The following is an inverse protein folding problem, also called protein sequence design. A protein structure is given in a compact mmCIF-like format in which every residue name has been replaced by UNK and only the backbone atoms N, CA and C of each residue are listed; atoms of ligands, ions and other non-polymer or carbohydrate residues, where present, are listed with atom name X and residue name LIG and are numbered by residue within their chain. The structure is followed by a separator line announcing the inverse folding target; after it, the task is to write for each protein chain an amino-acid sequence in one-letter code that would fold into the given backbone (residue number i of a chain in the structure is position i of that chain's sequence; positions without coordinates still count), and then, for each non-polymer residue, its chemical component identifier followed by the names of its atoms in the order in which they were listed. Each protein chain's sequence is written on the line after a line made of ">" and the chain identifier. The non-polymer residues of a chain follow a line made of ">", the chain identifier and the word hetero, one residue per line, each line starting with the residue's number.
data_IF_598315388421
#
_entry.id   IF_598315388421
#
_cell.length_a   1.000
_cell.length_b   1.000
_cell.length_c   1.000
_cell.angle_alpha   90.00
_cell.angle_beta   90.00
_cell.angle_gamma   90.00
#
_symmetry.space_group_name_H-M   'P 1'
#
loop_
_entity.id
_entity.type
_entity.pdbx_description
1 polymer ?
#
# COMPACT_ATOMS: atom_id res chain seq x y z
N UNK A 1 15.19 13.87 16.52
CA UNK A 1 14.05 13.47 16.28
C UNK A 1 13.29 14.05 15.53
N UNK A 2 12.64 14.01 14.06
CA UNK A 2 12.06 14.92 13.97
C UNK A 2 10.46 14.41 14.03
N UNK A 3 9.23 15.81 13.82
CA UNK A 3 8.03 15.62 14.69
C UNK A 3 6.90 14.64 14.20
N UNK A 4 7.90 14.26 12.99
CA UNK A 4 6.93 13.01 12.49
C UNK A 4 7.60 11.68 12.01
N UNK A 5 8.38 11.28 13.13
CA UNK A 5 9.24 9.98 13.38
C UNK A 5 8.19 9.04 14.16
N UNK A 6 7.52 9.48 14.79
CA UNK A 6 6.23 8.38 15.34
C UNK A 6 5.40 7.71 13.86
N UNK A 7 5.20 8.66 13.13
CA UNK A 7 4.49 8.00 11.76
C UNK A 7 5.48 6.59 11.15
N UNK A 8 6.18 7.54 11.34
CA UNK A 8 7.48 6.15 10.60
C UNK A 8 7.61 5.03 10.87
N UNK A 9 7.41 5.06 12.75
CA UNK A 9 7.50 3.92 13.78
C UNK A 9 6.10 3.03 13.10
N UNK A 10 5.12 3.57 13.36
CA UNK A 10 3.75 3.34 13.12
C UNK A 10 3.49 2.34 11.55
N UNK A 11 4.08 3.19 10.53
CA UNK A 11 4.31 2.91 9.31
C UNK A 11 5.00 1.42 9.07
N UNK A 12 6.39 1.71 9.40
CA UNK A 12 7.14 0.57 9.81
C UNK A 12 6.31 -1.17 10.38
N UNK A 13 5.94 -0.43 11.36
CA UNK A 13 5.20 -1.89 12.69
C UNK A 13 3.98 -2.13 11.29
N UNK A 14 3.28 -1.66 11.47
CA UNK A 14 1.92 -1.95 10.26
C UNK A 14 2.78 -2.46 8.83
N UNK A 15 3.86 -2.30 8.12
CA UNK A 15 4.11 -2.55 7.30
C UNK A 15 4.47 -4.31 7.18
N UNK A 16 5.19 -4.22 8.24
CA UNK A 16 5.73 -5.91 8.69
C UNK A 16 4.55 -6.70 9.89
N UNK A 17 3.45 -6.08 9.74
CA UNK A 17 1.82 -6.85 10.13
C UNK A 17 1.58 -7.32 9.06
N UNK A 18 1.40 -6.44 8.05
CA UNK A 18 0.65 -7.04 6.23
C UNK A 18 1.22 -7.39 5.63
N UNK A 19 3.01 -7.71 5.78
CA UNK A 19 3.54 -8.77 5.24
C UNK A 19 3.20 -10.14 5.65
N UNK A 20 2.90 -10.22 7.01
CA UNK A 20 2.56 -11.61 7.77
C UNK A 20 0.81 -11.82 7.70
N UNK A 21 0.09 -10.76 6.89
CA UNK A 21 -1.05 -10.89 7.07
C UNK A 21 -1.11 -11.33 5.38
N UNK A 22 -0.45 -11.00 4.68
CA UNK A 22 -0.41 -11.62 3.21
C UNK A 22 -0.20 -12.89 3.13
N UNK A 23 1.21 -13.19 3.87
CA UNK A 23 1.10 -14.40 3.95
C UNK A 23 0.39 -15.50 4.66
N UNK A 24 -0.04 -15.47 5.44
CA UNK A 24 -1.00 -15.91 6.09
C UNK A 24 -2.23 -16.60 5.17
N UNK A 25 -2.77 -15.49 4.20
CA UNK A 25 -3.94 -15.49 3.30
C UNK A 25 -3.59 -16.60 1.94
N UNK A 26 -1.91 -15.99 1.72
CA UNK A 26 -1.61 -16.97 0.71
C UNK A 26 -1.53 -18.96 1.50
N UNK A 27 -1.10 -19.00 2.72
CA UNK A 27 -1.20 -20.24 3.10
C UNK A 27 -2.26 -20.67 3.79
N UNK A 28 -3.51 -20.27 3.82
CA UNK A 28 -5.05 -20.77 3.99
C UNK A 28 -4.76 -21.05 2.41
N UNK A 29 -4.69 -20.57 1.22
CA UNK A 29 -4.97 -20.73 -0.26
C UNK A 29 -4.25 -21.70 -0.55
N UNK A 30 -3.15 -22.08 -0.25
CA UNK A 30 -2.15 -23.70 -0.30
C UNK A 30 -3.28 -24.64 0.45
N UNK A 31 -3.58 -24.52 1.62
CA UNK A 31 -4.28 -25.55 2.42
C UNK A 31 -5.82 -25.93 1.75
N UNK A 32 -6.49 -25.00 1.01
CA UNK A 32 -7.46 -25.13 -0.03
C UNK A 32 -7.39 -25.79 -0.90
N UNK A 33 -6.57 -25.55 -1.55
CA UNK A 33 -5.35 -26.46 -2.75
C UNK A 33 -5.54 -27.69 -2.47
N UNK A 34 -4.74 -27.71 -1.66
CA UNK A 34 -4.30 -28.99 -0.75
C UNK A 34 -5.75 -30.31 -0.83
N UNK A 35 -6.79 -29.19 0.10
CA UNK A 35 -8.09 -29.66 0.64
C UNK A 35 -8.58 -30.63 -0.65
N UNK A 36 -9.01 -29.42 -1.78
CA UNK A 36 -9.63 -29.76 -3.00
C UNK A 36 -9.24 -31.04 -3.63
N UNK A 37 -7.52 -30.80 -3.85
CA UNK A 37 -6.94 -32.04 -4.19
C UNK A 37 -6.90 -33.36 -3.80
N UNK A 38 -7.40 -33.79 -2.46
CA UNK A 38 -7.45 -35.05 -1.41
C UNK A 38 -8.74 -35.20 -2.09
N UNK A 39 -9.75 -34.32 -2.61
CA UNK A 39 -11.51 -34.81 -2.37
C UNK A 39 -11.47 -35.25 -4.09
N UNK A 40 -10.47 -35.10 -5.04
CA UNK A 40 -10.44 -35.39 -6.19
C UNK A 40 -10.02 -36.63 -6.33
N UNK A 41 -8.41 -37.37 -5.46
CA UNK A 41 -8.02 -38.27 -5.24
C UNK A 41 -9.05 -39.20 -4.83
N UNK A 42 -9.87 -39.36 -4.15
CA UNK A 42 -11.14 -39.90 -3.52
C UNK A 42 -11.80 -40.57 -4.74
N UNK A 43 -12.25 -40.06 -6.02
CA UNK A 43 -12.78 -40.43 -6.89
C UNK A 43 -12.06 -41.59 -7.94
N UNK A 44 -11.50 -42.41 -7.42
CA UNK A 44 -10.74 -43.28 -7.95
C UNK A 44 -9.73 -43.36 -9.54
N UNK A 45 -9.45 -44.51 -10.25
CA UNK A 45 -8.85 -44.54 -11.38
C UNK A 45 -9.93 -44.41 -12.65
N UNK A 46 -10.21 -43.26 -13.21
CA UNK A 46 -11.30 -42.83 -13.88
C UNK A 46 -10.96 -42.80 -15.87
N UNK A 47 -11.92 -42.41 -16.54
CA UNK A 47 -11.36 -41.91 -18.43
C UNK A 47 -10.43 -40.59 -18.16
N UNK A 48 -10.40 -40.70 -19.62
CA UNK A 48 -9.64 -39.20 -19.84
C UNK A 48 -10.19 -38.24 -19.98
N UNK A 49 -11.48 -38.61 -20.07
CA UNK A 49 -12.40 -37.46 -19.61
C UNK A 49 -13.45 -37.03 -18.55
N UNK A 50 -13.08 -37.99 -17.65
CA UNK A 50 -13.85 -37.61 -16.35
C UNK A 50 -12.46 -37.07 -15.71
N UNK A 51 -11.54 -37.50 -16.11
CA UNK A 51 -10.05 -36.39 -15.49
C UNK A 51 -9.93 -35.17 -15.78
N UNK A 52 -10.18 -34.85 -16.83
CA UNK A 52 -10.18 -33.63 -17.67
C UNK A 52 -11.68 -32.61 -17.29
N UNK A 53 -12.51 -33.01 -16.95
CA UNK A 53 -13.96 -32.67 -16.22
C UNK A 53 -12.75 -32.55 -14.69
N UNK A 54 -12.43 -32.89 -13.95
CA UNK A 54 -11.91 -32.95 -12.95
C UNK A 54 -10.95 -32.03 -12.29
N UNK A 55 -10.12 -31.82 -13.65
CA UNK A 55 -9.14 -30.80 -13.61
C UNK A 55 -9.73 -29.28 -13.87
N UNK A 56 -10.42 -29.36 -14.63
CA UNK A 56 -11.24 -27.81 -15.27
C UNK A 56 -12.36 -27.78 -13.69
N UNK A 57 -12.88 -28.41 -12.59
CA UNK A 57 -13.56 -28.41 -11.67
C UNK A 57 -12.53 -27.85 -10.73
N UNK A 58 -11.40 -28.35 -10.50
CA UNK A 58 -10.24 -27.86 -9.78
C UNK A 58 -9.89 -26.40 -9.91
N UNK A 59 -9.68 -26.20 -11.42
CA UNK A 59 -9.20 -24.81 -12.10
C UNK A 59 -10.29 -23.69 -11.71
N UNK A 60 -11.55 -23.94 -11.81
CA UNK A 60 -12.63 -23.27 -11.19
C UNK A 60 -12.62 -22.73 -9.86
N UNK A 61 -12.31 -23.87 -9.12
CA UNK A 61 -12.82 -23.87 -7.70
C UNK A 61 -11.31 -22.76 -7.13
N UNK A 62 -10.22 -23.06 -7.51
CA UNK A 62 -9.53 -22.18 -7.20
C UNK A 62 -9.27 -20.66 -7.56
N UNK A 63 -9.57 -20.46 -9.13
CA UNK A 63 -10.33 -19.16 -9.76
C UNK A 63 -10.91 -18.75 -8.28
N UNK A 64 -12.25 -19.02 -7.85
CA UNK A 64 -13.03 -18.37 -6.77
C UNK A 64 -12.12 -18.69 -6.03
N UNK A 65 -11.50 -19.07 -5.23
CA UNK A 65 -10.61 -19.10 -4.13
C UNK A 65 -10.06 -17.75 -4.20
N UNK A 66 -9.23 -17.73 -5.28
CA UNK A 66 -8.27 -16.72 -5.97
C UNK A 66 -9.06 -15.15 -5.52
N UNK A 67 -10.34 -15.08 -6.08
CA UNK A 67 -10.79 -13.75 -5.82
C UNK A 67 -11.28 -13.60 -3.95
N UNK A 68 -11.41 -14.73 -3.31
CA UNK A 68 -11.23 -14.60 -1.93
C UNK A 68 -9.86 -14.03 -1.27
N UNK A 69 -9.08 -14.74 -1.75
CA UNK A 69 -7.59 -14.26 -1.78
C UNK A 69 -7.50 -12.47 -2.18
N UNK A 70 -7.61 -12.35 -3.28
CA UNK A 70 -7.62 -10.67 -3.48
C UNK A 70 -8.81 -9.84 -2.61
N UNK A 71 -9.77 -10.50 -2.29
CA UNK A 71 -10.84 -9.37 -1.40
C UNK A 71 -10.08 -9.34 0.03
N UNK A 72 -9.56 -10.50 0.43
CA UNK A 72 -8.62 -10.64 1.90
C UNK A 72 -7.69 -9.70 1.94
N UNK A 73 -7.01 -9.67 1.20
CA UNK A 73 -5.59 -8.65 0.69
C UNK A 73 -6.00 -7.23 0.84
N UNK A 74 -7.03 -6.61 -0.09
CA UNK A 74 -7.86 -5.73 -0.21
C UNK A 74 -8.43 -4.95 0.56
N UNK A 75 -8.90 -5.86 1.79
CA UNK A 75 -9.27 -5.58 3.22
C UNK A 75 -8.36 -5.22 4.35
N UNK A 76 -7.49 -5.93 4.40
CA UNK A 76 -6.35 -5.75 4.87
C UNK A 76 -5.63 -4.48 4.91
N UNK A 77 -5.03 -4.29 3.64
CA UNK A 77 -4.32 -2.79 3.15
C UNK A 77 -5.15 -1.96 3.43
N UNK A 78 -6.71 -1.45 3.01
CA UNK A 78 -7.19 -0.77 3.45
C UNK A 78 -7.52 -0.52 4.95
N UNK A 79 -7.65 -1.81 5.91
CA UNK A 79 -7.61 -1.32 7.23
C UNK A 79 -5.89 -0.74 7.65
N UNK A 80 -4.98 -1.50 7.09
CA UNK A 80 -3.80 -0.75 7.48
C UNK A 80 -3.39 0.26 7.06
N UNK A 81 -3.87 0.76 5.65
CA UNK A 81 -4.09 2.34 5.16
C UNK A 81 -4.07 3.39 6.45
N UNK A 82 -5.74 3.05 6.85
CA UNK A 82 -6.28 3.47 7.74
C UNK A 82 -5.56 3.95 9.22
N UNK A 83 -5.18 3.42 9.47
CA UNK A 83 -4.24 2.81 10.86
C UNK A 83 -2.98 3.40 10.41
N UNK A 84 -2.58 3.92 9.45
CA UNK A 84 -0.88 4.74 9.39
C UNK A 84 -1.57 6.28 9.03
N UNK A 85 -3.16 6.16 8.22
CA UNK A 85 -3.19 8.06 8.19
C UNK A 85 -4.24 8.34 9.78
N UNK A 86 -4.68 7.36 10.49
CA UNK A 86 -4.73 8.14 11.60
C UNK A 86 -4.13 8.52 12.69
N UNK A 87 -2.69 7.83 12.57
CA UNK A 87 -0.77 7.98 13.01
C UNK A 87 -0.48 9.19 12.47
N UNK A 88 -0.91 9.65 11.45
CA UNK A 88 -0.59 10.86 10.65
C UNK A 88 -1.30 11.82 11.06
N UNK A 89 -2.95 11.94 11.22
CA UNK A 89 -3.56 13.18 11.79
C UNK A 89 -3.24 13.16 13.42
N UNK A 90 -3.24 11.86 14.11
CA UNK A 90 -2.59 12.43 15.63
C UNK A 90 -1.12 12.97 15.62
N UNK A 91 -0.10 12.98 14.64
CA UNK A 91 0.75 13.68 15.02
C UNK A 91 0.82 14.93 13.74
N UNK A 92 0.03 15.35 13.33
CA UNK A 92 0.28 16.31 12.99
C UNK A 92 -0.82 17.51 13.66
N UNK A 93 -1.74 17.06 14.62
CA UNK A 93 -2.47 17.49 15.20
C UNK A 93 -1.54 18.16 16.78
N UNK A 94 -0.46 16.91 17.23
CA UNK A 94 0.03 17.30 18.38
C UNK A 94 1.49 18.53 17.72
N UNK A 95 1.65 18.51 16.75
CA UNK A 95 2.46 19.37 15.99
C UNK A 95 1.84 20.60 16.06
N UNK A 96 0.64 21.01 15.58
CA UNK A 96 -0.11 22.42 15.42
C UNK A 96 0.27 22.71 16.92
N UNK A 97 -0.45 21.63 18.01
CA UNK A 97 -0.51 22.02 19.56
C UNK A 97 0.64 22.60 20.00
N UNK A 98 1.92 22.08 18.98
CA UNK A 98 3.02 22.76 19.83
C UNK A 98 3.13 24.20 18.97
N UNK A 99 2.78 24.16 18.09
CA UNK A 99 2.80 25.80 17.56
C UNK A 99 1.84 26.59 18.38
N UNK A 100 1.07 26.24 18.99
CA UNK A 100 -0.39 26.93 20.16
C UNK A 100 -1.26 26.62 19.87
N UNK A 101 -1.75 26.16 18.60
CA UNK A 101 -3.04 26.11 18.20
C UNK A 101 -3.93 24.71 18.59
N UNK A 102 -5.09 25.02 19.14
CA UNK A 102 -6.00 24.39 19.90
C UNK A 102 -7.08 23.44 18.68
N UNK A 103 -6.74 22.03 18.15
CA UNK A 103 -6.86 21.42 17.55
C UNK A 103 -8.66 20.41 17.46
N UNK A 104 -9.04 21.03 18.91
CA UNK A 104 -9.81 20.30 19.18
C UNK A 104 -11.03 20.28 18.23
N UNK A 105 -11.49 21.71 18.14
CA UNK A 105 -12.22 21.18 16.97
C UNK A 105 -12.29 21.43 15.65
N UNK A 106 -10.97 21.13 15.13
CA UNK A 106 -10.78 20.62 13.96
C UNK A 106 -10.69 19.33 13.33
N UNK A 107 -11.20 18.43 14.32
CA UNK A 107 -11.37 17.33 13.60
C UNK A 107 -12.04 16.79 12.36
N UNK A 108 -12.88 17.32 12.44
CA UNK A 108 -13.77 17.08 11.13
C UNK A 108 -12.89 17.39 9.87
N UNK A 109 -12.07 18.33 10.21
CA UNK A 109 -11.18 18.69 8.51
C UNK A 109 -10.09 17.74 8.54
N UNK A 110 -9.45 17.09 9.69
CA UNK A 110 -8.67 16.31 9.74
C UNK A 110 -8.82 14.99 8.99
N UNK A 111 -10.24 14.89 9.42
CA UNK A 111 -10.77 13.14 9.02
C UNK A 111 -11.21 13.76 7.79
N UNK A 112 -11.72 14.16 7.52
CA UNK A 112 -12.11 14.99 5.78
C UNK A 112 -10.72 14.82 4.82
N UNK A 113 -9.43 15.44 5.59
CA UNK A 113 -8.81 15.58 4.41
C UNK A 113 -8.10 13.66 4.36
N UNK A 114 -7.98 13.12 6.02
CA UNK A 114 -7.73 11.66 5.53
C UNK A 114 -8.37 10.97 4.42
N UNK A 115 -9.95 11.03 4.69
CA UNK A 115 -10.46 10.67 3.80
C UNK A 115 -10.23 10.69 2.70
N UNK A 116 -10.17 11.68 2.04
CA UNK A 116 -9.58 12.73 0.57
C UNK A 116 -8.14 11.48 0.06
N UNK A 117 -7.50 11.40 1.32
CA UNK A 117 -6.01 10.74 0.88
C UNK A 117 -6.19 9.13 0.85
N UNK A 118 -7.35 8.91 1.57
CA UNK A 118 -7.32 7.42 1.47
C UNK A 118 -7.98 6.89 -0.16
N UNK A 119 -9.27 7.67 -0.07
CA UNK A 119 -10.15 7.82 -1.50
C UNK A 119 -8.97 7.48 -2.48
N UNK A 120 -8.15 8.88 -3.04
CA UNK A 120 -7.70 8.77 -3.95
C UNK A 120 -6.76 7.66 -4.23
N UNK A 121 -6.18 7.02 -3.05
CA UNK A 121 -5.08 6.19 -3.34
C UNK A 121 -5.58 4.45 -3.71
N UNK A 122 -6.95 4.16 -2.86
CA UNK A 122 -7.95 3.10 -3.48
C UNK A 122 -8.17 3.37 -4.73
N UNK A 123 -8.76 4.46 -4.75
CA UNK A 123 -9.56 4.43 -6.18
C UNK A 123 -8.20 4.69 -7.32
N UNK A 124 -7.17 4.71 -6.70
CA UNK A 124 -5.81 4.85 -7.72
C UNK A 124 -5.60 6.30 -8.78
N UNK A 125 -6.83 7.22 -8.30
CA UNK A 125 -6.23 8.31 -8.97
C UNK A 125 -4.89 8.86 -8.65
N UNK A 126 -4.16 8.74 -7.58
CA UNK A 126 -2.57 9.03 -7.63
C UNK A 126 -1.53 8.77 -8.26
N UNK A 127 -1.73 7.37 -9.47
CA UNK A 127 -1.16 6.91 -10.39
C UNK A 127 -1.89 7.04 -11.57
N UNK A 128 -0.48 7.06 -12.47
CA UNK A 128 -0.55 7.22 -13.93
C UNK A 128 -1.21 6.33 -14.63
N UNK A 129 -1.43 4.90 -13.60
CA UNK A 129 -2.35 3.98 -14.02
C UNK A 129 -3.87 4.32 -14.22
N UNK A 130 -4.34 4.80 -13.63
CA UNK A 130 -5.36 4.86 -12.75
C UNK A 130 -5.88 3.71 -12.40
N UNK A 131 -4.93 2.60 -12.11
CA UNK A 131 -5.52 1.40 -11.60
C UNK A 131 -6.15 1.53 -9.93
N UNK A 132 -7.49 1.42 -9.27
CA UNK A 132 -7.62 0.67 -8.37
C UNK A 132 -6.35 -0.35 -7.37
N UNK A 133 -6.84 -0.04 -6.35
CA UNK A 133 -6.07 -1.20 -5.23
C UNK A 133 -6.51 -2.30 -5.81
N UNK A 134 -8.48 -3.08 -5.67
CA UNK A 134 -8.42 -3.58 -5.60
C UNK A 134 -8.28 -3.92 -7.71
N UNK A 135 -7.87 -3.71 -8.49
CA UNK A 135 -7.72 -3.96 -9.78
C UNK A 135 -6.05 -4.28 -10.05
N UNK A 136 -4.78 -3.63 -8.88
CA UNK A 136 -4.07 -4.10 -8.80
C UNK A 136 -3.41 -5.33 -8.56
N UNK A 137 -4.19 -5.24 -7.02
CA UNK A 137 -4.16 -6.74 -6.10
C UNK A 137 -4.98 -7.90 -7.02
N UNK A 138 -6.02 -7.65 -8.15
CA UNK A 138 -6.33 -8.97 -9.07
C UNK A 138 -5.29 -9.13 -10.04
N UNK A 139 -4.60 -8.12 -9.96
CA UNK A 139 -3.58 -8.30 -11.65
C UNK A 139 -2.61 -9.42 -10.93
N UNK A 140 -2.03 -9.06 -9.73
CA UNK A 140 -1.27 -9.66 -9.05
C UNK A 140 -1.55 -11.00 -8.86
N UNK A 141 -2.74 -11.85 -8.42
CA UNK A 141 -3.55 -12.90 -8.68
C UNK A 141 -3.83 -13.58 -9.29
N UNK A 142 -4.50 -12.70 -10.48
CA UNK A 142 -4.92 -13.58 -11.98
C UNK A 142 -3.48 -14.10 -12.86
N UNK A 143 -2.16 -13.42 -12.08
CA UNK A 143 -0.97 -13.72 -12.80
C UNK A 143 -0.74 -15.43 -12.43
N UNK A 144 -0.89 -15.59 -11.16
CA UNK A 144 -0.94 -16.89 -9.92
C UNK A 144 -1.84 -17.60 -10.73
N UNK A 145 -2.85 -17.11 -11.07
CA UNK A 145 -4.10 -18.15 -11.91
C UNK A 145 -3.30 -18.99 -13.11
N UNK A 146 -2.65 -17.88 -14.18
CA UNK A 146 -2.16 -18.41 -15.35
C UNK A 146 -1.13 -19.27 -14.82
N UNK A 147 -0.06 -19.21 -14.03
CA UNK A 147 0.80 -20.17 -14.13
C UNK A 147 0.06 -21.13 -13.22
N UNK A 148 -0.79 -21.35 -12.40
CA UNK A 148 -1.58 -22.66 -12.28
C UNK A 148 -1.88 -23.46 -13.64
N UNK A 149 -2.27 -22.54 -14.42
CA UNK A 149 -3.10 -22.97 -15.48
C UNK A 149 -1.79 -24.03 -16.30
N UNK A 150 -0.65 -23.33 -16.30
CA UNK A 150 0.70 -23.78 -17.35
C UNK A 150 0.82 -24.69 -16.64
N UNK A 151 0.82 -24.93 -15.33
CA UNK A 151 1.15 -26.23 -14.23
C UNK A 151 0.15 -27.21 -14.34
N UNK A 152 -1.01 -27.12 -14.73
CA UNK A 152 -1.42 -28.25 -14.95
C UNK A 152 -1.53 -28.52 -16.53
N UNK A 153 -1.50 -27.53 -17.19
CA UNK A 153 -1.42 -28.49 -18.63
C UNK A 153 0.27 -28.82 -19.02
N UNK A 154 0.96 -28.73 -18.35
CA UNK A 154 2.39 -29.36 -18.09
C UNK A 154 1.65 -30.84 -17.75
N UNK A 155 1.55 -30.71 -16.47
CA UNK A 155 0.90 -32.21 -15.83
C UNK A 155 0.09 -33.07 -16.43
N UNK A 156 -0.98 -32.69 -17.14
CA UNK A 156 -1.24 -33.01 -18.51
C UNK A 156 -0.64 -33.89 -19.07
N UNK A 157 0.18 -33.10 -19.83
CA UNK A 157 1.30 -33.22 -21.15
C UNK A 157 2.40 -34.51 -20.58
N UNK A 158 2.72 -34.36 -19.29
CA UNK A 158 3.46 -35.32 -18.65
C UNK A 158 2.98 -36.72 -17.98
N UNK A 159 1.24 -36.89 -17.96
CA UNK A 159 0.31 -38.17 -17.96
C UNK A 159 0.81 -38.18 -16.18
N UNK A 160 0.59 -36.81 -15.74
CA UNK A 160 0.95 -36.82 -14.08
C UNK A 160 -0.42 -37.42 -13.78
N UNK A 161 -1.06 -37.96 -12.69
CA UNK A 161 -2.49 -37.95 -11.87
C UNK A 161 -2.77 -36.88 -11.49
N UNK A 162 -4.15 -36.27 -10.64
CA UNK A 162 -4.38 -35.34 -10.70
C UNK A 162 -4.23 -35.00 -8.84
N UNK A 163 -3.55 -36.07 -8.12
CA UNK A 163 -2.57 -35.58 -6.74
C UNK A 163 -1.40 -35.09 -7.18
N UNK A 164 -0.85 -35.35 -8.11
CA UNK A 164 0.06 -34.73 -8.64
C UNK A 164 0.47 -33.59 -8.71
N UNK A 165 -0.57 -33.36 -9.86
CA UNK A 165 -0.48 -31.86 -11.02
C UNK A 165 -1.00 -30.92 -9.49
N UNK A 166 -1.97 -31.09 -8.18
CA UNK A 166 -2.34 -30.56 -7.08
C UNK A 166 -1.05 -30.44 -6.07
N UNK A 167 -0.59 -31.27 -6.09
CA UNK A 167 0.96 -31.48 -4.99
C UNK A 167 1.88 -30.25 -5.59
N UNK A 168 1.70 -30.14 -7.12
CA UNK A 168 3.06 -29.10 -8.00
C UNK A 168 1.96 -27.57 -7.62
N UNK A 169 0.83 -27.60 -7.70
CA UNK A 169 -0.13 -26.37 -7.46
C UNK A 169 0.58 -26.09 -6.09
N UNK A 170 0.53 -27.06 -5.05
CA UNK A 170 0.24 -26.37 -3.75
C UNK A 170 1.93 -25.98 -3.37
N UNK A 171 2.39 -26.26 -3.91
CA UNK A 171 4.31 -26.34 -4.27
C UNK A 171 4.30 -24.99 -4.36
N UNK A 172 3.72 -24.88 -5.28
CA UNK A 172 3.62 -23.55 -6.42
C UNK A 172 2.83 -22.11 -5.23
N UNK A 173 2.07 -22.22 -4.79
CA UNK A 173 0.87 -21.43 -3.95
C UNK A 173 1.64 -20.90 -2.44
N UNK A 174 2.46 -21.93 -2.33
CA UNK A 174 2.50 -21.84 -0.89
C UNK A 174 3.96 -20.46 -1.08
N UNK A 175 3.65 -19.38 0.04
CA UNK A 175 4.23 -18.31 0.19
C UNK A 175 6.01 -18.41 0.08
N UNK A 176 6.76 -19.23 0.39
CA UNK A 176 8.18 -19.18 0.33
C UNK A 176 8.53 -20.18 -1.05
N UNK A 177 7.49 -20.08 -1.60
CA UNK A 177 8.26 -21.21 -3.44
C UNK A 177 8.22 -20.15 -4.08
N UNK A 178 9.51 -20.31 -4.63
CA UNK A 178 10.60 -19.26 -5.43
C UNK A 178 10.60 -20.13 -6.96
N UNK A 179 10.31 -18.97 -7.72
CA UNK A 179 10.40 -20.02 -9.67
C UNK A 179 11.04 -19.01 -10.74
N UNK A 180 11.95 -19.25 -11.14
CA UNK A 180 12.42 -18.26 -11.98
C UNK A 180 12.03 -17.60 -13.18
N UNK A 181 10.55 -18.04 -13.20
CA UNK A 181 9.59 -17.27 -14.20
C UNK A 181 8.76 -16.55 -14.15
N UNK A 182 8.51 -16.23 -12.12
CA UNK A 182 8.13 -15.27 -11.66
C UNK A 182 8.32 -13.25 -12.43
N UNK A 183 7.42 -13.20 -12.83
CA UNK A 183 7.04 -11.71 -13.67
C UNK A 183 6.56 -10.68 -12.83
N UNK A 184 6.86 -8.98 -12.35
CA UNK A 184 6.15 -8.34 -11.72
C UNK A 184 6.30 -7.08 -12.65
N UNK A 185 4.75 -5.82 -13.36
CA UNK A 185 5.13 -5.08 -13.49
C UNK A 185 5.31 -4.21 -12.74
N UNK A 186 5.86 -2.79 -13.49
CA UNK A 186 6.07 -1.68 -12.51
C UNK A 186 4.79 -0.74 -12.90
N UNK A 187 4.57 0.54 -12.58
CA UNK A 187 3.19 1.38 -12.53
C UNK A 187 3.09 1.92 -13.81
N UNK A 188 4.02 1.66 -14.48
CA UNK A 188 3.51 1.82 -16.26
C UNK A 188 3.23 0.95 -16.71
N UNK A 189 3.30 -0.06 -16.62
CA UNK A 189 2.41 -1.67 -16.89
C UNK A 189 4.05 -2.48 -17.42
N UNK A 190 4.95 -1.77 -17.40
CA UNK A 190 6.26 -3.02 -17.95
C UNK A 190 6.39 -3.76 -17.37
N UNK A 191 6.35 -5.13 -18.14
CA UNK A 191 6.81 -6.66 -17.57
C UNK A 191 7.80 -6.63 -17.40
N UNK A 192 8.94 -7.18 -15.53
CA UNK A 192 10.07 -7.31 -15.25
C UNK A 192 10.61 -8.67 -14.95
N UNK A 193 10.92 -9.51 -15.11
CA UNK A 193 11.24 -11.09 -15.17
C UNK A 193 11.87 -10.79 -13.33
N UNK A 194 11.18 -11.22 -12.18
CA UNK A 194 11.58 -11.79 -10.88
C UNK A 194 12.51 -12.94 -10.75
N UNK A 195 13.77 -12.91 -10.79
CA UNK A 195 14.44 -13.94 -10.79
C UNK A 195 14.44 -14.65 -9.02
N UNK A 196 13.97 -15.68 -9.12
CA UNK A 196 13.28 -16.35 -8.10
C UNK A 196 12.62 -15.85 -7.20
N UNK A 197 11.34 -15.27 -7.58
CA UNK A 197 10.02 -14.23 -6.52
C UNK A 197 9.17 -15.55 -6.18
N UNK A 198 8.64 -15.24 -5.08
CA UNK A 198 7.52 -15.91 -4.44
C UNK A 198 6.60 -15.47 -5.11
N UNK A 199 5.85 -16.43 -4.53
CA UNK A 199 4.22 -16.17 -5.36
C UNK A 199 3.15 -14.90 -4.77
N UNK A 200 4.00 -14.43 -3.09
CA UNK A 200 3.59 -13.67 -2.95
C UNK A 200 4.18 -11.99 -2.64
N UNK A 201 5.49 -12.06 -4.22
CA UNK A 201 6.07 -10.77 -3.79
C UNK A 201 5.27 -9.86 -4.37
N UNK A 202 4.41 -9.53 -5.33
CA UNK A 202 4.15 -8.56 -6.06
C UNK A 202 2.76 -8.59 -4.95
N UNK A 203 1.95 -8.86 -4.07
CA UNK A 203 1.19 -8.77 -3.27
C UNK A 203 2.13 -7.57 -2.40
N UNK A 204 3.00 -8.16 -1.70
CA UNK A 204 3.31 -7.99 -0.83
C UNK A 204 4.14 -6.52 -1.01
N UNK A 205 4.36 -6.26 -2.54
CA UNK A 205 5.60 -5.14 -2.52
C UNK A 205 4.25 -3.84 -2.86
N UNK A 206 2.97 -4.27 -3.46
CA UNK A 206 1.90 -3.54 -3.95
C UNK A 206 1.45 -2.79 -2.40
N UNK A 207 1.61 -3.85 -1.22
CA UNK A 207 0.96 -3.09 -0.18
C UNK A 207 2.17 -2.18 0.76
N UNK A 208 3.15 -2.88 0.72
CA UNK A 208 4.41 -2.29 1.19
C UNK A 208 4.13 -0.46 0.47
N UNK A 209 4.12 -0.44 -0.32
CA UNK A 209 3.86 0.95 -1.27
C UNK A 209 2.89 1.53 -1.19
N UNK A 210 1.57 1.10 -1.16
CA UNK A 210 0.33 1.47 -0.75
C UNK A 210 0.26 1.96 0.43
N UNK A 211 1.02 1.33 1.43
CA UNK A 211 1.15 2.08 2.96
C UNK A 211 2.25 3.57 2.96
N UNK A 212 2.99 3.08 1.87
CA UNK A 212 3.87 4.31 2.02
C UNK A 212 3.56 5.32 1.46
N UNK A 213 2.64 5.51 0.48
CA UNK A 213 1.85 6.48 -0.32
C UNK A 213 1.05 6.61 0.98
N UNK A 214 0.16 5.89 1.17
CA UNK A 214 -0.64 6.48 1.97
C UNK A 214 0.08 7.51 3.28
N UNK A 215 1.30 7.54 4.18
CA UNK A 215 1.84 7.92 5.00
C UNK A 215 2.09 10.01 4.22
N UNK A 216 2.42 9.33 2.64
CA UNK A 216 2.61 10.78 2.15
C UNK A 216 1.69 11.39 1.93
N UNK A 217 0.63 11.23 1.22
CA UNK A 217 -0.80 11.46 0.70
C UNK A 217 -1.69 12.23 1.52
N UNK A 218 -1.05 11.29 2.77
CA UNK A 218 -2.39 11.88 3.81
C UNK A 218 -1.63 12.99 4.44
N UNK A 219 -0.42 13.10 4.94
CA UNK A 219 0.44 14.46 5.46
C UNK A 219 0.54 15.36 4.33
N UNK A 220 0.77 15.32 3.07
CA UNK A 220 0.04 16.47 2.35
C UNK A 220 -1.42 17.05 2.63
N UNK A 221 -2.63 16.14 2.25
CA UNK A 221 -3.72 16.45 2.31
C UNK A 221 -4.01 17.21 3.25
N UNK A 222 -3.53 17.27 4.44
CA UNK A 222 -3.26 17.50 6.08
C UNK A 222 -2.43 19.01 6.23
N UNK A 223 -1.41 18.85 5.22
CA UNK A 223 -0.36 20.22 5.78
C UNK A 223 -0.61 21.04 3.95
N UNK A 224 -1.47 21.02 3.11
CA UNK A 224 -1.61 21.39 1.90
C UNK A 224 -2.43 23.34 1.72
N UNK A 225 -3.10 23.05 2.96
CA UNK A 225 -4.12 24.41 3.37
C UNK A 225 -3.13 25.09 4.81
N UNK A 226 -2.50 24.66 5.08
CA UNK A 226 -1.48 25.14 6.30
C UNK A 226 -0.67 27.02 5.63
N UNK A 227 -1.11 27.81 5.98
CA UNK A 227 -0.24 28.87 5.72
C UNK A 227 1.30 28.86 6.08
N UNK A 228 1.74 28.11 7.31
CA UNK A 228 2.78 27.83 7.74
C UNK A 228 3.74 27.23 6.65
N UNK A 229 3.24 26.24 5.96
CA UNK A 229 4.13 25.01 5.16
C UNK A 229 4.14 25.76 3.22
N UNK A 230 5.32 25.31 3.43
CA UNK A 230 5.34 26.10 2.02
C UNK A 230 6.19 25.01 0.89
N UNK A 231 6.47 24.00 1.70
CA UNK A 231 6.83 23.00 1.03
C UNK A 231 7.25 21.55 1.58
N UNK A 232 7.84 20.85 1.18
CA UNK A 232 8.16 19.70 1.92
C UNK A 232 9.76 19.21 1.36
N UNK A 233 10.72 18.86 2.31
CA UNK A 233 12.01 18.32 1.84
C UNK A 233 12.09 17.04 1.77
N UNK A 234 12.44 16.36 0.82
CA UNK A 234 12.82 14.67 0.68
C UNK A 234 13.92 14.21 1.82
N UNK A 235 13.52 13.34 2.17
CA UNK A 235 14.44 12.32 2.99
C UNK A 235 14.57 10.86 2.84
N UNK A 236 15.33 10.65 1.86
CA UNK A 236 16.30 9.41 1.45
C UNK A 236 16.40 8.06 2.95
N UNK A 237 15.49 6.65 2.55
CA UNK A 237 15.75 5.87 3.50
C UNK A 237 17.23 6.17 3.73
N UNK A 238 18.19 5.59 4.87
CA UNK A 238 19.46 5.95 5.22
C UNK A 238 19.98 4.18 5.32
N UNK A 239 19.17 3.32 4.71
CA UNK A 239 19.73 1.88 4.54
C UNK A 239 20.72 1.81 3.48
N UNK A 240 20.10 1.44 2.21
CA UNK A 240 20.57 1.74 0.88
C UNK A 240 19.30 2.40 -0.21
N UNK A 241 19.65 3.52 -0.24
CA UNK A 241 18.61 4.13 -1.12
C UNK A 241 19.10 3.85 -2.63
N UNK A 242 18.15 4.04 -3.64
CA UNK A 242 18.86 4.14 -4.79
C UNK A 242 19.17 5.27 -4.92
N UNK A 243 19.71 5.78 -6.63
CA UNK A 243 20.49 6.92 -7.47
C UNK A 243 19.06 7.55 -7.37
N UNK A 244 18.05 7.31 -7.72
CA UNK A 244 16.70 8.18 -7.90
C UNK A 244 16.74 8.81 -6.53
N UNK A 245 16.60 7.92 -5.08
CA UNK A 245 16.04 8.61 -4.05
C UNK A 245 17.56 9.08 -3.52
N UNK A 246 18.82 9.10 -3.90
CA UNK A 246 19.74 9.88 -3.22
C UNK A 246 19.79 10.94 -4.18
N UNK A 247 19.64 11.18 -5.20
CA UNK A 247 19.64 12.80 -6.06
C UNK A 247 18.35 13.46 -5.57
N UNK A 248 16.87 13.17 -4.84
CA UNK A 248 16.43 13.30 -3.70
C UNK A 248 16.38 14.27 -2.74
N UNK A 249 17.56 13.35 -2.08
CA UNK A 249 17.72 13.45 -1.03
C UNK A 249 18.18 14.98 -0.87
N UNK A 250 17.51 15.86 0.37
CA UNK A 250 17.37 17.40 1.15
C UNK A 250 17.15 18.25 0.27
N UNK A 251 16.06 17.75 -1.30
CA UNK A 251 15.40 18.41 -2.02
C UNK A 251 14.15 18.89 -1.80
N UNK A 252 13.41 20.31 -1.94
CA UNK A 252 12.56 20.97 -1.95
C UNK A 252 11.35 20.89 -2.74
N UNK A 253 10.28 20.28 -2.03
CA UNK A 253 9.25 20.28 -3.26
C UNK A 253 7.96 20.55 -3.03
N UNK A 254 7.20 21.66 -3.75
CA UNK A 254 5.73 22.05 -2.99
C UNK A 254 4.74 21.08 -2.99
N UNK A 255 3.41 21.57 -2.60
CA UNK A 255 2.56 20.17 -2.43
C UNK A 255 2.29 19.50 -3.55
N UNK A 256 2.61 20.49 -4.86
CA UNK A 256 1.51 20.08 -6.25
C UNK A 256 3.16 19.26 -6.90
N UNK A 257 4.35 18.96 -6.69
CA UNK A 257 5.32 18.76 -7.66
C UNK A 257 6.23 17.46 -6.83
N UNK A 258 5.47 17.16 -5.34
CA UNK A 258 6.31 16.06 -4.53
C UNK A 258 6.09 14.93 -5.28
N UNK A 259 7.27 14.51 -5.77
CA UNK A 259 6.84 12.92 -6.13
C UNK A 259 6.55 11.92 -5.32
N UNK A 260 5.56 11.03 -5.65
CA UNK A 260 5.63 9.57 -4.76
C UNK A 260 6.93 8.84 -5.31
N UNK A 261 6.94 8.36 -3.70
CA UNK A 261 7.57 7.22 -3.74
C UNK A 261 7.83 5.85 -4.96
N UNK A 262 9.07 5.51 -4.60
CA UNK A 262 9.00 4.14 -6.18
C UNK A 262 8.62 2.86 -5.10
N UNK A 263 7.87 1.99 -5.59
CA UNK A 263 7.46 0.96 -5.46
C UNK A 263 8.61 0.60 -4.64
N UNK A 264 7.76 -0.54 -3.46
CA UNK A 264 9.50 -0.91 -2.05
C UNK A 264 9.71 0.12 -1.27
N UNK A 265 9.47 1.87 -1.85
CA UNK A 265 10.86 3.08 -1.43
C UNK A 265 10.30 3.07 0.05
N UNK A 266 10.88 3.82 0.72
CA UNK A 266 11.02 3.61 2.26
C UNK A 266 11.00 5.39 2.48
N UNK A 267 11.31 6.14 1.84
CA UNK A 267 11.70 7.65 1.50
C UNK A 267 10.44 8.16 2.53
N UNK A 268 11.15 9.28 2.87
CA UNK A 268 10.02 10.60 3.79
C UNK A 268 10.15 11.46 2.91
N UNK A 269 9.06 12.28 3.48
CA UNK A 269 8.79 14.06 3.25
C UNK A 269 8.44 14.57 4.74
N UNK A 270 9.19 15.71 4.93
CA UNK A 270 8.61 16.38 6.17
C UNK A 270 8.53 18.01 5.25
N UNK A 271 7.22 18.38 6.11
CA UNK A 271 7.22 19.82 5.93
C UNK A 271 7.68 20.53 6.07
N UNK A 272 8.13 21.52 5.25
CA UNK A 272 9.14 22.97 5.28
C UNK A 272 8.48 24.36 5.96
N UNK A 273 9.14 24.79 6.84
CA UNK A 273 8.07 25.53 7.39
C UNK A 273 9.84 27.03 7.61
N UNK A 274 9.45 28.14 7.04
CA UNK A 274 10.23 28.99 7.23
C UNK A 274 9.83 30.06 8.46
N UNK A 275 10.63 29.69 9.73
CA UNK A 275 10.10 29.72 10.93
C UNK A 275 10.40 31.37 11.34
N UNK A 276 11.04 32.27 10.60
CA UNK A 276 11.37 33.52 10.69
C UNK A 276 10.05 34.12 10.33
N UNK A 277 9.67 33.67 9.06
CA UNK A 277 8.35 34.24 8.35
C UNK A 277 6.88 33.80 9.01
N UNK A 278 6.87 32.22 9.31
CA UNK A 278 5.96 31.82 10.36
C UNK A 278 5.55 32.24 11.49
N UNK A 279 6.82 33.06 12.29
CA UNK A 279 6.30 34.16 13.75
C UNK A 279 6.07 35.53 13.16
N UNK A 280 6.70 36.00 12.29
CA UNK A 280 6.32 37.22 11.56
C UNK A 280 4.60 37.02 11.24
N UNK A 281 4.68 36.36 10.89
CA UNK A 281 2.77 36.00 10.13
C UNK A 281 2.05 36.11 11.03
N UNK A 282 2.26 35.58 11.82
CA UNK A 282 1.69 34.87 13.38
C UNK A 282 1.53 36.16 14.52
N UNK A 283 2.75 36.68 14.54
CA UNK A 283 2.35 38.06 15.49
C UNK A 283 1.79 39.14 14.61
N UNK A 284 2.24 38.92 12.77
CA UNK A 284 1.05 40.16 12.30
C UNK A 284 -0.55 39.90 12.37
N UNK A 285 -1.02 38.43 12.18
CA UNK A 285 -2.26 37.93 12.19
C UNK A 285 -2.52 38.06 13.98
N UNK A 286 -1.96 38.02 14.52
CA UNK A 286 -2.61 38.53 16.33
C UNK A 286 -3.31 39.57 16.40
N UNK A 287 -2.22 40.65 15.60
CA UNK A 287 -2.56 42.62 16.01
C UNK A 287 -3.92 42.97 14.92
N UNK A 288 -3.80 42.18 13.47
CA UNK A 288 -4.50 42.69 12.02
C UNK A 288 -4.92 41.35 11.73
N UNK A 289 -5.74 40.32 12.33
CA UNK A 289 -6.38 39.01 10.99
C UNK A 289 -6.57 39.35 9.79
N UNK A 290 -7.59 40.54 9.52
CA UNK A 290 -8.00 41.11 7.91
C UNK A 290 -6.84 41.15 6.70
N UNK A 291 -5.38 41.44 7.29
CA UNK A 291 -3.99 41.66 6.96
C UNK A 291 -3.63 40.05 6.06
N UNK A 292 -4.50 39.17 7.50
CA UNK A 292 -3.81 37.43 7.35
C UNK A 292 -4.79 36.46 6.76
N UNK A 293 -5.61 36.84 5.75
CA UNK A 293 -6.81 35.89 5.42
C UNK A 293 -6.89 34.35 5.45
N UNK A 294 -5.38 33.80 4.94
CA UNK A 294 -5.11 32.47 4.57
C UNK A 294 -5.03 32.30 6.00
N UNK A 295 -4.08 32.24 7.14
CA UNK A 295 -3.85 32.25 8.40
C UNK A 295 -5.71 32.33 9.36
N UNK A 296 -6.40 33.29 9.18
CA UNK A 296 -7.78 33.20 9.57
C UNK A 296 -8.33 32.18 9.46
N UNK A 297 -8.60 32.04 7.81
CA UNK A 297 -9.23 30.75 7.27
C UNK A 297 -8.49 29.62 7.73
N UNK A 298 -7.49 29.10 7.78
CA UNK A 298 -6.66 28.00 8.74
C UNK A 298 -7.10 27.72 10.07
N UNK A 299 -6.71 28.79 10.60
CA UNK A 299 -7.17 28.99 12.10
C UNK A 299 -8.59 28.78 12.63
N UNK A 300 -9.78 28.93 11.65
CA UNK A 300 -11.03 28.70 11.32
C UNK A 300 -11.24 27.58 12.11
N UNK A 301 -12.06 27.50 13.16
CA UNK A 301 -12.51 26.33 13.87
C UNK A 301 -11.11 25.86 14.91
N UNK A 302 -9.90 26.39 14.78
CA UNK A 302 -9.03 26.01 16.08
C UNK A 302 -8.81 27.21 16.97
N UNK A 303 -8.39 27.21 18.43
CA UNK A 303 -8.27 28.48 18.82
C UNK A 303 -6.60 28.44 19.17
N UNK A 304 -6.43 29.60 19.22
CA UNK A 304 -4.69 30.10 19.74
C UNK A 304 -4.73 30.60 20.87
N UNK A 305 -3.85 29.84 21.54
CA UNK A 305 -3.57 30.00 22.97
C UNK A 305 -2.51 31.02 23.24
N UNK A 306 -2.46 32.11 23.13
CA UNK A 306 -1.61 32.81 24.15
C UNK A 306 -1.56 32.78 25.25
N UNK A 307 -0.33 32.15 25.51
CA UNK A 307 0.09 31.92 27.03
C UNK A 307 0.74 33.24 27.48
#
# INVERSE_FOLDING_TARGET
>A
MGEFDDVIVVRDKVTKKQKREIRKSYNKWAREVREQAKQLQRSGDVSSITRARDLATLYYQLRNSSKQLTAEINGSINTNANIIADATVAVNKRWLTSLGFNTNNADFRFAASKEYAIRNIMSGNIYSSGFSLSTRIWMSTDGNMKDIYTIIAKGVAEDKSIYQIAKDIEKYVKPDARFPWRVTTDGDGKIYKIKNGTVDYNAQRLAKTVLQHTYQQTLIALTRDNPFVDGYIWHSDGGHPCELCQDRDGQFYTADDVPLDHPNGECTIEPHIDRAKAMSDLAGWYNNPVEYPSIESFASGMTFKVD
#
